data_IF_734505164331
#
_entry.id   IF_734505164331
#
_cell.length_a   1.000
_cell.length_b   1.000
_cell.length_c   1.000
_cell.angle_alpha   90.00
_cell.angle_beta   90.00
_cell.angle_gamma   90.00
#
_symmetry.space_group_name_H-M   'P 1'
#
loop_
_entity.id
_entity.type
_entity.pdbx_description
1 polymer ?
#
# COMPACT_ATOMS: atom_id res chain seq x y z
N UNK A 1 5.11 9.80 -21.38
CA UNK A 1 3.83 8.70 -21.22
C UNK A 1 4.45 7.48 -21.48
N UNK A 2 5.52 6.80 -22.27
CA UNK A 2 6.23 5.48 -22.49
C UNK A 2 6.71 5.32 -21.27
N UNK A 3 7.42 6.20 -20.56
CA UNK A 3 8.44 5.97 -19.00
C UNK A 3 7.73 5.30 -18.44
N UNK A 4 6.36 5.42 -17.70
CA UNK A 4 5.15 4.87 -16.69
C UNK A 4 4.95 3.63 -17.18
N UNK A 5 4.82 3.13 -18.39
CA UNK A 5 4.41 2.29 -18.90
C UNK A 5 4.96 1.12 -18.70
N UNK A 6 6.98 1.49 -18.90
CA UNK A 6 8.22 0.35 -18.46
C UNK A 6 8.30 0.22 -17.14
N UNK A 7 8.00 0.42 -16.09
CA UNK A 7 8.02 0.91 -14.66
C UNK A 7 6.96 -0.02 -14.51
N UNK A 8 5.98 -0.13 -15.00
CA UNK A 8 4.90 -0.58 -14.60
C UNK A 8 4.80 -2.07 -15.24
N UNK A 9 5.70 -2.45 -16.44
CA UNK A 9 6.22 -3.91 -17.01
C UNK A 9 7.18 -4.60 -16.02
N UNK A 10 7.95 -3.85 -15.65
CA UNK A 10 9.19 -4.44 -14.86
C UNK A 10 8.43 -5.15 -13.48
N UNK A 11 7.69 -3.91 -12.44
CA UNK A 11 6.66 -4.36 -11.39
C UNK A 11 5.57 -5.95 -12.37
N UNK A 12 5.09 -5.87 -12.91
CA UNK A 12 4.34 -7.39 -13.36
C UNK A 12 5.41 -8.52 -13.72
N UNK A 13 7.12 -8.45 -13.48
CA UNK A 13 7.95 -9.04 -13.65
C UNK A 13 8.57 -9.85 -12.63
N UNK A 14 8.61 -8.94 -11.87
CA UNK A 14 8.40 -9.05 -10.04
C UNK A 14 8.12 -10.39 -9.48
N UNK A 15 7.47 -11.00 -9.69
CA UNK A 15 6.73 -12.49 -9.67
C UNK A 15 6.43 -13.40 -10.23
N UNK A 16 7.23 -14.27 -10.97
CA UNK A 16 6.92 -15.19 -12.11
C UNK A 16 5.88 -15.36 -13.03
N UNK A 17 5.55 -14.14 -13.42
CA UNK A 17 3.95 -13.49 -14.36
C UNK A 17 2.95 -14.19 -13.86
N UNK A 18 2.81 -14.05 -12.61
CA UNK A 18 1.45 -14.09 -11.59
C UNK A 18 0.98 -12.61 -12.21
N UNK A 19 -0.43 -12.44 -11.94
CA UNK A 19 -1.49 -11.23 -11.61
C UNK A 19 -1.45 -10.71 -10.84
N UNK A 20 -0.73 -9.29 -9.85
CA UNK A 20 -0.93 -8.90 -9.09
C UNK A 20 -2.59 -8.65 -8.94
N UNK A 21 -2.96 -9.15 -7.66
CA UNK A 21 -4.39 -8.90 -7.62
C UNK A 21 -5.25 -7.68 -6.58
N UNK A 22 -4.11 -7.52 -5.85
CA UNK A 22 -3.91 -6.58 -4.84
C UNK A 22 -2.99 -6.78 -3.77
N UNK A 23 -2.59 -5.98 -2.09
CA UNK A 23 -2.04 -6.10 -1.11
C UNK A 23 -3.30 -5.97 0.00
N UNK A 24 -2.91 -7.35 1.07
CA UNK A 24 -4.12 -7.21 2.40
C UNK A 24 -3.37 -6.45 3.63
N UNK A 25 -3.91 -5.98 4.29
CA UNK A 25 -2.74 -5.88 5.40
C UNK A 25 -3.90 -5.93 6.92
N UNK A 26 -3.28 -6.50 7.64
CA UNK A 26 -4.19 -6.45 9.18
C UNK A 26 -4.12 -5.58 10.06
N UNK A 27 -2.76 -4.09 10.03
CA UNK A 27 -2.64 -3.20 10.69
C UNK A 27 -1.95 -2.49 9.42
N UNK A 28 -2.79 -1.23 8.96
CA UNK A 28 -1.73 -0.51 8.11
C UNK A 28 -1.72 1.24 9.41
N UNK A 29 -0.20 1.62 9.41
CA UNK A 29 -0.30 3.16 9.83
C UNK A 29 -0.19 4.08 9.07
N UNK A 30 -1.87 4.50 9.04
CA UNK A 30 -2.28 5.45 7.91
C UNK A 30 -1.93 6.35 7.95
N UNK A 31 -0.98 7.45 9.42
CA UNK A 31 -0.13 8.24 9.45
C UNK A 31 1.21 8.31 8.36
N UNK A 32 1.49 7.06 8.65
CA UNK A 32 2.81 7.08 7.53
C UNK A 32 2.47 6.95 5.85
N UNK A 33 3.07 7.10 5.14
CA UNK A 33 3.66 7.19 3.51
C UNK A 33 2.96 6.41 2.50
N UNK A 34 3.58 4.53 3.63
CA UNK A 34 3.83 3.62 2.71
C UNK A 34 2.49 3.16 1.96
N UNK A 35 0.81 3.58 2.62
CA UNK A 35 0.03 2.90 2.24
C UNK A 35 -0.60 4.01 1.17
N UNK A 36 -0.49 4.83 1.00
CA UNK A 36 -0.62 5.87 -0.15
C UNK A 36 0.58 5.76 -1.18
N UNK A 37 1.63 5.48 -1.19
CA UNK A 37 2.64 4.88 -2.19
C UNK A 37 2.08 4.00 -3.10
N UNK A 38 1.66 2.41 -2.28
CA UNK A 38 1.21 1.43 -3.04
C UNK A 38 -0.01 1.71 -3.68
N UNK A 39 -0.73 2.37 -3.27
CA UNK A 39 -1.92 2.87 -4.02
C UNK A 39 -1.90 3.99 -5.02
N UNK A 40 -0.75 4.57 -5.15
CA UNK A 40 -0.26 5.42 -6.39
C UNK A 40 0.43 4.70 -7.24
N UNK A 41 0.93 3.28 -7.12
CA UNK A 41 0.96 2.91 -8.12
C UNK A 41 0.15 1.67 -9.08
N UNK A 42 -1.87 1.95 -8.64
CA UNK A 42 -2.69 1.55 -8.96
C UNK A 42 -2.77 0.11 -8.33
N UNK A 43 -1.88 -0.39 -7.46
CA UNK A 43 -2.43 -1.48 -6.61
C UNK A 43 -3.36 -1.49 -5.58
N UNK A 44 -4.43 -2.12 -5.63
CA UNK A 44 -5.23 -1.89 -4.60
C UNK A 44 -4.77 -2.69 -3.32
N UNK A 45 -5.31 -2.00 -2.16
CA UNK A 45 -4.79 -2.13 -0.51
C UNK A 45 -6.01 -2.22 0.28
N UNK A 46 -6.22 -3.42 0.63
CA UNK A 46 -7.10 -3.54 1.61
C UNK A 46 -6.54 -3.51 3.54
N UNK A 47 -6.87 -3.13 4.64
CA UNK A 47 -6.68 -3.06 5.39
C UNK A 47 -7.49 -3.07 6.50
N UNK A 48 -7.37 -4.09 7.62
CA UNK A 48 -8.59 -4.56 8.82
C UNK A 48 -8.63 -3.79 9.83
N UNK A 49 -7.58 -3.02 9.82
CA UNK A 49 -7.52 -1.68 10.87
C UNK A 49 -6.28 -0.97 10.10
N UNK A 50 -6.46 0.51 10.46
CA UNK A 50 -5.88 1.59 10.26
C UNK A 50 -5.90 2.31 11.06
N UNK A 51 -4.74 3.13 11.79
CA UNK A 51 -4.24 3.59 12.52
C UNK A 51 -4.26 5.42 11.56
N UNK A 52 -5.11 6.30 12.58
CA UNK A 52 -4.75 7.50 12.37
C UNK A 52 -3.59 8.09 12.88
N UNK A 53 -3.03 7.32 14.08
CA UNK A 53 -2.28 8.47 15.28
C UNK A 53 -1.63 7.28 16.11
N UNK A 54 -0.23 7.47 16.51
CA UNK A 54 -0.14 6.63 17.81
C UNK A 54 0.87 7.16 18.81
N UNK A 55 0.40 7.39 20.27
CA UNK A 55 1.48 7.58 21.03
C UNK A 55 1.38 6.81 22.07
N UNK A 56 2.71 6.91 22.79
CA UNK A 56 2.37 6.47 24.64
C UNK A 56 1.46 6.92 25.31
N UNK A 57 1.12 8.32 25.21
CA UNK A 57 0.38 8.82 25.80
C UNK A 57 -1.32 8.65 24.91
N UNK A 58 -1.69 8.64 24.02
CA UNK A 58 -2.81 9.07 24.01
C UNK A 58 -3.02 7.58 23.32
N UNK A 59 -2.64 6.39 23.19
CA UNK A 59 -2.71 5.42 22.74
C UNK A 59 -2.95 5.17 21.02
N UNK A 60 -3.85 4.61 21.01
CA UNK A 60 -3.97 4.36 19.28
C UNK A 60 -4.88 4.85 18.95
N UNK A 61 -5.66 5.73 18.22
CA UNK A 61 -6.71 6.46 16.94
C UNK A 61 -6.89 5.49 15.96
N UNK A 62 -7.88 5.30 15.85
CA UNK A 62 -8.35 4.47 14.44
C UNK A 62 -9.41 5.09 13.28
N UNK A 63 -9.22 4.56 12.23
CA UNK A 63 -9.81 5.62 10.85
C UNK A 63 -10.78 4.64 10.45
#
# INVERSE_FOLDING_TARGET
>A
MELFTEIGEEFRRLYAGAKLVGAGTCVEKAFQPGGQRIRDMGIRVESLARIKSMSEEDGIEFI
#
